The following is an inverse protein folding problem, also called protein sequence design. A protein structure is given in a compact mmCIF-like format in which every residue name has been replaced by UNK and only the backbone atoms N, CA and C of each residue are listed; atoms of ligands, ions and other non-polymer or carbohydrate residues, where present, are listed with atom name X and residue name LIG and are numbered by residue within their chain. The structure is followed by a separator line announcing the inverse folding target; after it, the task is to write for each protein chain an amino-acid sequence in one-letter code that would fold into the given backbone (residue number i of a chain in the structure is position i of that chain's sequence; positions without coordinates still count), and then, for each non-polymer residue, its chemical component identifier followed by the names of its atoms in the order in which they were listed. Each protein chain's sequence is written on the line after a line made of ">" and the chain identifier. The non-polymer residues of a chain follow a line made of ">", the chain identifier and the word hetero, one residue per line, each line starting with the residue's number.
data_IF_292966854162
#
_entry.id   IF_292966854162
#
_cell.length_a   1.000
_cell.length_b   1.000
_cell.length_c   1.000
_cell.angle_alpha   90.00
_cell.angle_beta   90.00
_cell.angle_gamma   90.00
#
_symmetry.space_group_name_H-M   'P 1'
#
loop_
_entity.id
_entity.type
_entity.pdbx_description
1 polymer ?
#
# COMPACT_ATOMS: atom_id res chain seq x y z
N UNK A 1 32.24 22.56 1.60
CA UNK A 1 31.17 23.12 0.63
C UNK A 1 30.83 22.74 -0.63
N UNK A 2 30.56 21.34 -1.13
CA UNK A 2 29.27 20.94 -1.01
C UNK A 2 28.05 21.68 -2.36
N UNK A 3 27.92 20.71 -2.86
CA UNK A 3 26.78 20.96 -4.06
C UNK A 3 26.39 19.08 -4.23
N UNK A 4 25.81 18.87 -3.30
CA UNK A 4 25.06 17.24 -3.09
C UNK A 4 23.55 17.73 -4.07
N UNK A 5 23.18 18.60 -4.25
CA UNK A 5 21.98 19.08 -4.61
C UNK A 5 21.23 18.25 -5.82
N UNK A 6 21.98 16.99 -6.54
CA UNK A 6 21.40 16.23 -7.59
C UNK A 6 20.67 15.12 -7.27
N UNK A 7 20.67 14.32 -5.59
CA UNK A 7 19.54 13.38 -5.60
C UNK A 7 17.94 13.10 -4.89
N UNK A 8 17.61 15.17 -4.99
CA UNK A 8 15.80 15.53 -4.00
C UNK A 8 15.31 15.42 -4.92
N UNK A 9 15.41 15.61 -6.24
CA UNK A 9 14.46 16.55 -7.31
C UNK A 9 13.42 15.22 -7.97
N UNK A 10 14.18 14.06 -7.49
CA UNK A 10 13.35 12.76 -8.38
C UNK A 10 12.06 12.09 -7.51
N UNK A 11 11.97 12.61 -6.36
CA UNK A 11 11.09 12.01 -5.20
C UNK A 11 9.68 12.89 -5.53
N UNK A 12 9.76 13.69 -6.03
CA UNK A 12 8.35 14.83 -5.56
C UNK A 12 7.92 14.92 -7.03
N UNK A 13 7.64 14.00 -7.67
CA UNK A 13 6.30 14.21 -8.78
C UNK A 13 6.03 13.00 -9.24
N UNK A 14 5.69 11.40 -8.17
CA UNK A 14 4.45 10.85 -8.54
C UNK A 14 3.54 11.38 -7.95
N UNK A 15 2.97 11.94 -8.88
CA UNK A 15 1.71 12.24 -8.98
C UNK A 15 0.60 11.59 -8.19
N UNK A 16 0.08 12.49 -7.13
CA UNK A 16 -1.19 11.92 -5.85
C UNK A 16 -2.21 11.37 -7.03
N UNK A 17 -2.60 11.54 -8.08
CA UNK A 17 -3.55 11.60 -9.29
C UNK A 17 -3.64 10.06 -9.20
N UNK A 18 -5.50 9.31 -9.38
CA UNK A 18 -5.10 7.77 -9.34
C UNK A 18 -4.69 8.22 -11.02
N UNK A 19 -3.96 6.65 -10.82
CA UNK A 19 -3.97 6.67 -12.42
C UNK A 19 -5.22 6.24 -13.30
N UNK A 20 -4.88 7.07 -14.48
CA UNK A 20 -5.47 7.35 -15.54
C UNK A 20 -5.47 5.85 -16.01
N UNK A 21 -6.78 5.38 -16.83
CA UNK A 21 -6.90 4.70 -17.88
C UNK A 21 -6.29 4.31 -19.05
N UNK A 22 -5.65 2.96 -19.43
CA UNK A 22 -4.94 3.10 -20.34
C UNK A 22 -5.31 3.35 -21.48
N UNK A 23 -4.55 3.88 -22.75
CA UNK A 23 -4.87 4.06 -23.89
C UNK A 23 -5.07 2.62 -24.85
N UNK A 24 -6.07 2.32 -24.58
CA UNK A 24 -6.44 0.83 -25.75
C UNK A 24 -6.18 0.76 -26.98
N UNK A 25 -5.60 0.52 -27.80
CA UNK A 25 -5.51 0.36 -28.93
C UNK A 25 -6.57 -0.58 -29.39
N UNK A 26 -7.10 -0.47 -30.76
CA UNK A 26 -8.09 -0.87 -31.16
C UNK A 26 -7.73 -1.37 -31.92
N UNK A 27 -8.14 -2.69 -32.06
CA UNK A 27 -8.17 -4.10 -33.17
C UNK A 27 -7.98 -3.79 -34.43
N UNK A 28 -6.81 -3.86 -35.36
CA UNK A 28 -7.13 -3.68 -36.40
C UNK A 28 -6.92 -4.12 -37.91
N UNK A 29 -7.31 -5.49 -38.27
CA UNK A 29 -7.04 -6.79 -39.21
C UNK A 29 -6.93 -5.94 -40.55
N UNK A 30 -7.69 -4.88 -41.19
CA UNK A 30 -7.18 -4.19 -42.31
C UNK A 30 -5.72 -3.68 -42.48
N UNK A 31 -5.06 -3.49 -41.40
CA UNK A 31 -3.98 -2.81 -41.28
C UNK A 31 -3.40 -3.99 -41.12
N UNK A 32 -3.02 -4.88 -41.27
CA UNK A 32 -1.86 -6.14 -41.06
C UNK A 32 -1.58 -6.46 -39.22
N UNK A 33 -2.78 -6.13 -38.55
CA UNK A 33 -2.42 -6.52 -37.01
C UNK A 33 -2.86 -7.42 -36.58
N UNK A 34 -2.07 -8.28 -36.34
CA UNK A 34 -1.97 -9.77 -36.05
C UNK A 34 -2.43 -10.33 -34.54
N UNK A 35 -3.38 -10.82 -34.65
CA UNK A 35 -4.53 -11.27 -32.98
C UNK A 35 -3.74 -11.23 -32.00
N UNK A 36 -2.61 -12.12 -32.17
CA UNK A 36 -1.68 -12.69 -31.27
C UNK A 36 -1.07 -11.19 -30.55
N UNK A 37 -0.66 -10.54 -31.59
CA UNK A 37 0.34 -9.48 -30.86
C UNK A 37 -0.37 -8.15 -30.15
N UNK A 38 -1.78 -7.91 -30.48
CA UNK A 38 -3.21 -7.38 -30.03
C UNK A 38 -3.31 -7.93 -28.98
N UNK A 39 -3.52 -8.91 -28.47
CA UNK A 39 -3.87 -9.63 -27.58
C UNK A 39 -2.84 -9.22 -26.24
N UNK A 40 -1.64 -9.22 -26.44
CA UNK A 40 -0.16 -9.81 -25.80
C UNK A 40 -0.11 -7.88 -25.59
N UNK A 41 -0.85 -7.13 -26.28
CA UNK A 41 -0.69 -5.82 -26.22
C UNK A 41 -1.42 -5.36 -25.18
N UNK A 42 -2.58 -5.95 -25.19
CA UNK A 42 -3.90 -5.42 -24.20
C UNK A 42 -2.87 -6.57 -22.41
N UNK A 43 -2.49 -7.49 -22.67
CA UNK A 43 -1.86 -8.08 -21.29
C UNK A 43 -1.27 -7.51 -20.52
N UNK A 44 0.00 -6.82 -21.07
CA UNK A 44 0.85 -5.90 -21.06
C UNK A 44 0.65 -4.60 -21.00
N UNK A 45 -0.51 -3.75 -21.26
CA UNK A 45 -1.35 -2.90 -20.94
C UNK A 45 -1.51 -2.81 -19.34
N UNK A 46 -2.88 -3.93 -19.16
CA UNK A 46 -3.26 -4.53 -17.88
C UNK A 46 -2.38 -4.38 -16.59
N UNK A 47 -1.45 -5.33 -16.95
CA UNK A 47 -0.31 -5.48 -16.02
C UNK A 47 0.36 -4.13 -15.57
N UNK A 48 0.88 -3.27 -16.70
CA UNK A 48 1.00 -1.97 -16.09
C UNK A 48 0.75 -0.95 -15.34
N UNK A 49 -1.17 -1.15 -15.62
CA UNK A 49 -2.07 -0.31 -14.80
C UNK A 49 -1.83 -1.06 -13.79
N UNK A 50 -2.00 -2.29 -13.14
CA UNK A 50 -2.13 -3.38 -12.50
C UNK A 50 -0.81 -2.40 -11.07
N UNK A 51 0.37 -2.43 -12.01
CA UNK A 51 1.56 -2.08 -11.10
C UNK A 51 1.40 -0.49 -10.64
N UNK A 52 0.79 0.45 -11.26
CA UNK A 52 0.69 1.44 -11.08
C UNK A 52 -0.42 1.43 -10.29
N UNK A 53 -1.25 1.59 -10.52
CA UNK A 53 -2.28 1.11 -9.24
C UNK A 53 -1.82 0.76 -8.06
N UNK A 54 -1.30 0.14 -8.14
CA UNK A 54 -0.33 -0.55 -6.55
C UNK A 54 0.47 0.26 -6.19
N UNK A 55 1.36 1.00 -6.39
CA UNK A 55 2.18 2.06 -6.44
C UNK A 55 1.47 3.34 -5.70
N UNK A 56 0.61 3.66 -6.24
CA UNK A 56 0.04 4.91 -6.05
C UNK A 56 -1.09 4.79 -4.78
N UNK A 57 -1.56 3.44 -4.45
CA UNK A 57 -2.08 3.05 -3.21
C UNK A 57 -1.06 3.36 -2.24
N UNK A 58 0.21 2.57 -2.07
CA UNK A 58 0.83 2.63 -1.39
C UNK A 58 1.42 3.84 -1.10
N UNK A 59 1.84 4.89 -2.11
CA UNK A 59 2.41 6.34 -1.94
C UNK A 59 1.22 6.87 -1.04
N UNK A 60 -0.30 6.88 -1.30
CA UNK A 60 -1.24 7.38 -0.49
C UNK A 60 -1.67 6.77 0.54
N UNK A 61 -1.39 5.52 0.86
CA UNK A 61 -2.09 5.17 1.98
C UNK A 61 -2.36 6.15 3.27
N UNK A 62 -1.26 6.63 3.82
CA UNK A 62 -0.94 7.34 4.59
C UNK A 62 -2.23 9.00 4.78
N UNK A 63 -2.92 9.13 4.02
CA UNK A 63 -3.95 10.06 4.14
C UNK A 63 -5.34 9.69 4.07
N UNK A 64 -5.68 8.08 4.36
CA UNK A 64 -6.41 7.24 4.47
C UNK A 64 -6.48 6.73 5.98
N UNK A 65 -5.28 7.33 7.04
CA UNK A 65 -4.72 6.53 8.29
C UNK A 65 -5.26 7.64 9.15
N UNK A 66 -5.44 6.93 10.53
CA UNK A 66 -5.75 8.34 11.46
C UNK A 66 -5.41 7.45 12.59
N UNK A 67 -4.72 8.34 13.64
CA UNK A 67 -4.39 7.92 14.86
C UNK A 67 -3.55 7.16 15.11
N UNK A 68 -3.33 5.90 15.65
CA UNK A 68 -2.32 4.93 15.88
C UNK A 68 -1.87 4.19 15.14
N UNK A 69 -3.19 3.94 13.92
CA UNK A 69 -2.86 3.23 12.83
C UNK A 69 -1.92 3.97 11.86
N UNK A 70 -1.80 5.40 11.83
CA UNK A 70 -0.94 6.41 11.65
C UNK A 70 0.38 6.37 11.62
N UNK A 71 0.54 6.32 13.33
CA UNK A 71 1.44 6.33 13.74
C UNK A 71 2.26 4.99 13.44
N UNK A 72 1.79 3.60 14.10
CA UNK A 72 2.42 2.51 13.05
C UNK A 72 2.89 2.98 12.29
N UNK A 73 2.05 2.99 11.11
CA UNK A 73 2.24 3.32 9.61
C UNK A 73 3.78 3.67 9.17
N UNK A 74 3.87 5.43 9.58
CA UNK A 74 5.23 5.74 9.97
C UNK A 74 6.23 5.20 10.73
N UNK A 75 6.14 4.45 11.69
CA UNK A 75 7.26 3.75 11.84
C UNK A 75 7.59 2.18 11.63
N UNK A 76 7.23 1.65 10.54
CA UNK A 76 7.16 0.71 9.79
C UNK A 76 7.39 0.96 8.18
N UNK A 77 7.15 2.00 7.38
CA UNK A 77 6.85 2.82 6.24
C UNK A 77 7.88 2.05 5.33
N UNK A 78 9.53 1.95 6.02
CA UNK A 78 10.22 1.70 5.70
C UNK A 78 10.37 0.42 4.91
N UNK A 79 9.81 -0.30 5.61
CA UNK A 79 9.97 -2.27 5.33
C UNK A 79 9.06 -2.65 4.53
N UNK A 80 7.95 -1.46 3.94
CA UNK A 80 6.69 -1.54 3.61
C UNK A 80 7.07 -1.62 1.54
N UNK A 81 7.10 -2.57 1.03
CA UNK A 81 7.48 -2.90 -0.19
C UNK A 81 6.28 -3.34 -1.64
N UNK A 82 5.26 -3.46 -1.02
CA UNK A 82 3.95 -3.95 -1.13
C UNK A 82 2.98 -3.71 -0.96
N UNK A 83 1.74 -3.82 -1.63
CA UNK A 83 0.38 -3.41 -0.71
C UNK A 83 0.05 -4.67 0.08
N UNK A 84 0.66 -5.82 -0.48
CA UNK A 84 0.38 -6.96 0.99
C UNK A 84 0.90 -6.78 2.14
N UNK A 85 2.02 -6.57 1.79
CA UNK A 85 2.90 -6.77 3.23
C UNK A 85 2.59 -5.66 4.50
N UNK A 86 2.08 -4.45 3.35
CA UNK A 86 0.92 -3.44 3.92
C UNK A 86 -0.15 -3.73 4.69
N UNK A 87 -0.87 -4.57 3.98
CA UNK A 87 -2.34 -5.05 4.32
C UNK A 87 -1.94 -6.36 5.88
N UNK A 88 -0.52 -6.92 5.74
CA UNK A 88 -0.89 -7.82 6.74
C UNK A 88 0.15 -6.90 8.18
N UNK A 89 0.64 -6.18 7.80
CA UNK A 89 0.97 -5.35 8.98
C UNK A 89 -0.66 -4.42 9.74
N UNK A 90 -1.48 -4.09 8.89
CA UNK A 90 -2.65 -3.40 9.10
C UNK A 90 -3.71 -4.51 10.45
N UNK A 91 -3.33 -5.95 9.19
CA UNK A 91 -4.03 -6.89 9.94
C UNK A 91 -3.59 -7.49 11.35
N UNK A 92 -2.02 -7.65 11.45
CA UNK A 92 -1.42 -8.09 12.76
C UNK A 92 -1.91 -6.96 13.96
N UNK A 93 -1.49 -5.86 13.41
CA UNK A 93 -1.32 -4.73 14.46
C UNK A 93 -2.85 -4.11 15.20
N UNK A 94 -3.84 -4.22 13.77
CA UNK A 94 -5.28 -3.29 14.11
C UNK A 94 -6.13 -4.14 14.17
N UNK A 95 -6.78 -5.28 13.52
CA UNK A 95 -7.65 -5.65 13.24
C UNK A 95 -7.58 -8.09 13.51
N UNK A 96 -6.21 -7.94 14.35
CA UNK A 96 -6.45 -9.18 14.81
C UNK A 96 -6.67 -9.28 16.15
N UNK A 97 -7.41 -9.56 16.98
CA UNK A 97 -8.11 -9.55 18.23
C UNK A 97 -6.49 -9.71 19.06
N UNK A 98 -6.37 -8.87 20.18
CA UNK A 98 -5.16 -8.91 21.18
C UNK A 98 -6.27 -9.95 21.93
N UNK A 99 -5.11 -11.22 21.67
CA UNK A 99 -5.83 -12.52 22.72
C UNK A 99 -5.19 -11.76 24.04
N UNK A 100 -6.47 -10.59 24.56
CA UNK A 100 -6.05 -10.57 25.73
C UNK A 100 -6.33 -11.90 26.91
N UNK A 101 -5.35 -12.17 27.62
CA UNK A 101 -5.42 -13.13 28.41
C UNK A 101 -6.28 -12.57 29.23
N UNK A 102 -7.32 -13.06 29.92
CA UNK A 102 -8.14 -12.76 30.74
C UNK A 102 -7.69 -13.53 32.08
N UNK A 103 -7.08 -14.10 32.47
CA UNK A 103 -5.84 -14.10 33.74
C UNK A 103 -5.06 -13.32 34.05
N UNK A 104 -4.55 -12.05 33.13
CA UNK A 104 -3.78 -10.60 33.25
C UNK A 104 -5.13 -9.56 33.89
N UNK A 105 -5.65 -9.99 34.06
CA UNK A 105 -7.34 -9.18 34.73
C UNK A 105 -7.37 -9.74 36.17
N UNK A 106 -6.87 -10.44 35.99
CA UNK A 106 -7.48 -11.10 37.56
C UNK A 106 -6.18 -10.73 39.05
N UNK A 107 -5.50 -9.95 38.60
CA UNK A 107 -4.62 -9.32 39.46
C UNK A 107 -5.71 -7.77 40.61
N UNK A 108 -6.44 -7.65 39.79
CA UNK A 108 -6.56 -5.93 40.81
C UNK A 108 -7.98 -6.08 41.26
N UNK A 109 -8.39 -6.85 41.76
CA UNK A 109 -10.33 -7.07 42.46
C UNK A 109 -9.88 -8.59 43.32
N UNK A 110 -8.53 -8.27 44.63
CA UNK A 110 -9.08 -9.11 45.80
C UNK A 110 -7.96 -8.75 46.90
N UNK A 111 -7.97 -7.39 47.22
CA UNK A 111 -7.23 -7.16 48.37
C UNK A 111 -8.80 -6.60 49.05
N UNK A 112 -9.25 -7.41 49.60
CA UNK A 112 -10.34 -7.59 50.73
C UNK A 112 -9.18 -7.23 51.75
N UNK A 113 -9.55 -5.83 52.05
CA UNK A 113 -9.37 -5.64 53.42
C UNK A 113 -10.07 -6.62 54.82
N UNK A 114 -10.09 -7.40 54.59
CA UNK A 114 -10.87 -8.34 55.99
C UNK A 114 -9.45 -7.93 57.44
N UNK A 115 -10.00 -6.94 58.19
CA UNK A 115 -9.83 -6.23 59.84
C UNK A 115 -8.38 -7.21 59.77
#
# INVERSE_FOLDING_TARGET
>A
MANDDQTNLAVNSATNQIPSEPYIIAFDSENGMRKEAWYESILIMHAKLAIKIMIWKILNISKYLKGSALTHYINSCLNIYNFYDLCNILVENFLKPNIVNLSDFSQHQLRNNLE
#
